data_IF_264091677050
#
_entry.id   IF_264091677050
#
_cell.length_a   1.000
_cell.length_b   1.000
_cell.length_c   1.000
_cell.angle_alpha   90.00
_cell.angle_beta   90.00
_cell.angle_gamma   90.00
#
_symmetry.space_group_name_H-M   'P 1'
#
loop_
_entity.id
_entity.type
_entity.pdbx_description
1 polymer ?
#
# COMPACT_ATOMS: atom_id res chain seq x y z
N UNK A 1 9.64 -1.68 24.46
CA UNK A 1 10.98 -2.67 23.98
C UNK A 1 10.96 -3.10 22.66
N UNK A 2 11.57 -2.38 21.89
CA UNK A 2 11.76 -2.36 20.18
C UNK A 2 11.85 -4.07 20.57
N UNK A 3 10.73 -4.75 19.52
CA UNK A 3 10.56 -6.44 19.16
C UNK A 3 11.14 -6.42 17.84
N UNK A 4 11.97 -7.05 16.81
CA UNK A 4 11.94 -6.62 15.75
C UNK A 4 12.61 -7.90 15.12
N UNK A 5 11.92 -8.71 14.06
CA UNK A 5 12.75 -9.89 13.52
C UNK A 5 12.59 -9.67 12.15
N UNK A 6 13.70 -9.89 11.60
CA UNK A 6 14.17 -9.84 10.11
C UNK A 6 13.75 -11.65 9.76
N UNK A 7 12.65 -12.00 9.87
CA UNK A 7 11.52 -12.72 8.94
C UNK A 7 12.02 -12.61 7.06
N UNK A 8 12.73 -13.62 6.24
CA UNK A 8 12.64 -13.21 4.84
C UNK A 8 11.68 -12.77 4.38
N UNK A 9 11.66 -11.74 3.11
CA UNK A 9 10.38 -11.29 2.52
C UNK A 9 9.47 -12.13 1.84
N UNK A 10 9.87 -13.18 1.05
CA UNK A 10 9.20 -14.31 0.58
C UNK A 10 8.28 -15.00 1.57
N UNK A 11 8.46 -15.24 2.57
CA UNK A 11 7.42 -15.69 3.58
C UNK A 11 6.73 -14.38 4.61
N UNK A 12 7.38 -13.50 4.29
CA UNK A 12 6.40 -12.04 5.07
C UNK A 12 5.20 -11.84 3.55
N UNK A 13 5.54 -12.06 2.24
CA UNK A 13 5.10 -12.03 1.42
C UNK A 13 3.61 -12.82 1.70
N UNK A 14 3.99 -14.07 1.19
CA UNK A 14 3.26 -15.43 1.46
C UNK A 14 2.28 -15.56 2.56
N UNK A 15 2.61 -14.92 4.02
CA UNK A 15 2.03 -14.81 4.74
C UNK A 15 0.45 -14.21 5.18
N UNK A 16 1.39 -12.51 4.59
CA UNK A 16 0.38 -11.75 4.49
C UNK A 16 -1.33 -11.84 3.40
N UNK A 17 -0.49 -12.32 2.22
CA UNK A 17 -0.92 -13.44 1.21
C UNK A 17 -2.31 -14.23 1.58
N UNK A 18 -1.48 -15.25 2.48
CA UNK A 18 -2.93 -16.06 3.12
C UNK A 18 -3.61 -15.76 4.13
N UNK A 19 -3.25 -14.87 4.79
CA UNK A 19 -4.15 -13.40 5.54
C UNK A 19 -5.06 -12.99 5.06
N UNK A 20 -4.74 -12.43 3.78
CA UNK A 20 -5.51 -11.74 3.16
C UNK A 20 -6.81 -12.71 2.25
N UNK A 21 -6.51 -13.90 2.59
CA UNK A 21 -7.70 -15.08 1.75
C UNK A 21 -8.17 -15.69 2.73
N UNK A 22 -7.34 -15.76 3.71
CA UNK A 22 -8.39 -16.39 5.00
C UNK A 22 -9.90 -15.21 6.04
N UNK A 23 -9.13 -13.74 5.97
CA UNK A 23 -10.32 -12.93 6.08
C UNK A 23 -10.86 -12.36 5.08
N UNK A 24 -10.60 -12.59 3.79
CA UNK A 24 -11.89 -12.63 2.38
C UNK A 24 -11.92 -11.03 2.33
N UNK A 25 -10.09 -10.35 2.53
CA UNK A 25 -9.85 -9.29 2.38
C UNK A 25 -9.22 -9.21 0.89
N UNK A 26 -9.40 -10.43 0.39
CA UNK A 26 -8.79 -10.16 -1.60
C UNK A 26 -10.22 -11.18 -1.69
N UNK A 27 -10.58 -10.66 -3.40
CA UNK A 27 -11.79 -11.38 -3.91
C UNK A 27 -11.29 -11.53 -5.46
N UNK A 28 -11.63 -12.83 -5.97
CA UNK A 28 -11.78 -12.73 -7.50
C UNK A 28 -12.79 -12.93 -8.43
N UNK A 29 -13.36 -11.99 -9.26
CA UNK A 29 -14.51 -12.90 -10.07
C UNK A 29 -14.00 -11.85 -11.70
N UNK A 30 -14.16 -13.33 -11.89
CA UNK A 30 -13.62 -12.89 -13.63
C UNK A 30 -14.73 -13.39 -14.38
N UNK A 31 -15.95 -13.68 -14.09
CA UNK A 31 -16.93 -13.87 -15.21
C UNK A 31 -17.98 -12.48 -14.72
N UNK A 32 -17.81 -11.66 -13.44
CA UNK A 32 -18.51 -10.86 -12.87
C UNK A 32 -17.43 -9.55 -12.71
N UNK A 33 -16.66 -9.14 -13.44
CA UNK A 33 -15.76 -7.84 -13.40
C UNK A 33 -16.22 -6.58 -12.20
N UNK A 34 -15.37 -6.78 -11.56
CA UNK A 34 -15.10 -5.06 -10.11
C UNK A 34 -15.27 -3.78 -10.84
N UNK A 35 -16.25 -3.21 -11.15
CA UNK A 35 -15.89 -1.64 -11.70
C UNK A 35 -14.95 -0.73 -10.39
N UNK A 36 -13.72 -0.53 -11.16
CA UNK A 36 -13.30 0.46 -10.25
C UNK A 36 -13.78 1.75 -10.26
N UNK A 37 -13.48 3.08 -9.64
CA UNK A 37 -13.45 4.09 -10.02
C UNK A 37 -12.72 4.99 -10.77
N UNK A 38 -11.66 4.35 -11.58
CA UNK A 38 -10.86 5.04 -12.80
C UNK A 38 -11.60 4.70 -13.79
N UNK A 39 -12.79 3.42 -13.38
CA UNK A 39 -13.84 3.01 -14.90
C UNK A 39 -13.34 2.19 -15.25
N UNK A 40 -11.96 1.29 -14.81
CA UNK A 40 -11.52 0.29 -14.92
C UNK A 40 -12.29 -1.38 -14.75
N UNK A 41 -12.70 -2.10 -15.83
CA UNK A 41 -13.01 -3.31 -14.97
C UNK A 41 -11.89 -4.30 -14.49
N UNK A 42 -12.17 -4.69 -13.35
CA UNK A 42 -10.91 -5.70 -12.46
C UNK A 42 -11.38 -7.29 -12.00
N UNK A 43 -11.49 -8.40 -12.20
CA UNK A 43 -11.11 -9.28 -11.95
C UNK A 43 -10.50 -9.76 -10.31
N UNK A 44 -10.06 -8.66 -9.80
CA UNK A 44 -9.75 -8.85 -8.65
C UNK A 44 -10.21 -7.77 -7.74
N UNK A 45 -10.07 -7.86 -6.32
CA UNK A 45 -10.65 -6.95 -5.63
C UNK A 45 -9.71 -6.96 -3.93
N UNK A 46 -9.86 -5.70 -3.54
CA UNK A 46 -8.60 -5.88 -2.47
C UNK A 46 -9.42 -5.13 -1.13
N UNK A 47 -9.51 -5.24 -0.16
CA UNK A 47 -9.69 -4.19 1.12
C UNK A 47 -8.73 -4.62 2.01
N UNK A 48 -7.88 -3.98 2.52
CA UNK A 48 -6.74 -3.64 3.38
C UNK A 48 -7.39 -3.00 4.64
N UNK A 49 -8.32 -2.47 4.63
CA UNK A 49 -9.70 -1.90 5.99
C UNK A 49 -9.23 -2.82 6.42
N UNK A 50 -10.23 -4.18 5.75
CA UNK A 50 -10.53 -5.32 6.72
C UNK A 50 -9.39 -5.78 7.70
N UNK A 51 -8.01 -5.70 7.54
CA UNK A 51 -7.22 -6.32 8.34
C UNK A 51 -6.91 -5.55 9.74
N UNK A 52 -7.88 -4.64 9.87
CA UNK A 52 -7.92 -3.99 11.35
C UNK A 52 -8.89 -4.59 11.87
N UNK A 53 -10.03 -5.12 11.47
CA UNK A 53 -10.70 -6.00 12.14
C UNK A 53 -10.31 -7.00 13.04
N UNK A 54 -9.22 -7.74 12.33
CA UNK A 54 -8.22 -8.74 12.75
C UNK A 54 -7.22 -8.53 14.11
N UNK A 55 -7.28 -8.65 15.36
CA UNK A 55 -5.91 -7.92 16.47
C UNK A 55 -4.65 -8.93 15.94
N UNK A 56 -4.71 -10.46 15.53
CA UNK A 56 -3.68 -11.23 15.04
C UNK A 56 -3.14 -11.07 14.02
N UNK A 57 -3.52 -10.60 12.76
CA UNK A 57 -3.57 -10.25 11.48
C UNK A 57 -2.80 -8.53 11.38
N UNK A 58 -3.25 -7.71 11.58
CA UNK A 58 -3.31 -6.34 11.72
C UNK A 58 -0.98 -6.94 12.86
N UNK A 59 -1.21 -7.19 13.71
CA UNK A 59 -0.02 -7.10 14.55
C UNK A 59 1.26 -7.95 14.01
N UNK A 60 0.78 -8.80 13.37
CA UNK A 60 1.77 -9.33 12.25
C UNK A 60 1.73 -8.90 10.73
N UNK A 61 1.22 -8.11 10.18
CA UNK A 61 1.32 -7.35 9.15
C UNK A 61 2.46 -6.34 9.44
N UNK A 62 1.97 -5.20 10.80
CA UNK A 62 2.56 -4.92 11.61
C UNK A 62 4.12 -4.73 11.91
N UNK A 63 4.31 -6.17 12.65
CA UNK A 63 5.81 -6.51 12.39
C UNK A 63 6.51 -6.85 11.36
N UNK A 64 5.80 -7.13 9.89
CA UNK A 64 6.47 -7.15 8.99
C UNK A 64 6.80 -5.87 8.47
N UNK A 65 5.55 -4.65 8.51
CA UNK A 65 6.12 -3.16 8.01
C UNK A 65 7.26 -2.84 9.07
N UNK A 66 7.48 -3.10 9.99
CA UNK A 66 8.76 -2.35 10.63
C UNK A 66 9.82 -3.08 10.39
N UNK A 67 9.95 -4.28 10.06
CA UNK A 67 10.90 -5.32 9.62
C UNK A 67 11.67 -4.59 8.49
N UNK A 68 10.55 -4.57 7.33
CA UNK A 68 10.91 -4.06 6.03
C UNK A 68 11.48 -2.77 5.71
N UNK A 69 10.86 -1.36 6.77
CA UNK A 69 11.95 -0.55 6.73
C UNK A 69 12.86 -0.20 7.27
N UNK A 70 12.66 -0.91 8.65
CA UNK A 70 14.26 -0.90 9.17
C UNK A 70 15.26 -1.51 8.58
N UNK A 71 15.11 -2.88 7.67
CA UNK A 71 16.29 -3.45 6.88
C UNK A 71 16.67 -2.75 5.58
N UNK A 72 15.36 -2.03 4.81
CA UNK A 72 15.75 -1.56 3.32
C UNK A 72 15.98 -0.11 3.72
N UNK A 73 15.86 0.49 4.87
CA UNK A 73 16.19 2.26 4.94
C UNK A 73 16.84 2.14 5.76
N UNK A 74 16.92 1.68 6.92
CA UNK A 74 17.83 1.77 8.19
C UNK A 74 17.28 1.94 9.25
N UNK A 75 17.80 1.50 10.33
CA UNK A 75 17.45 2.28 12.29
C UNK A 75 16.89 3.14 12.34
N UNK A 76 17.81 4.96 11.76
CA UNK A 76 17.71 5.53 12.33
C UNK A 76 17.00 6.58 11.38
N UNK A 77 16.92 6.50 10.30
CA UNK A 77 15.98 7.17 8.93
C UNK A 77 15.12 7.73 9.05
N UNK A 78 14.44 7.76 10.00
CA UNK A 78 13.11 8.65 10.24
C UNK A 78 13.07 9.59 11.32
N UNK A 79 12.39 10.66 10.90
CA UNK A 79 12.16 11.29 12.56
C UNK A 79 10.45 11.47 12.78
N UNK A 80 9.67 10.65 11.50
CA UNK A 80 7.77 10.31 12.22
C UNK A 80 7.52 10.17 11.18
N UNK A 81 6.67 8.95 11.53
CA UNK A 81 4.94 8.77 10.43
C UNK A 81 4.19 9.45 10.02
N UNK A 82 3.66 9.38 8.85
CA UNK A 82 2.68 10.07 8.06
C UNK A 82 1.66 8.97 8.15
N UNK A 83 0.78 9.07 8.16
CA UNK A 83 -0.36 8.12 7.96
C UNK A 83 -1.31 9.12 6.49
N UNK A 84 -1.49 8.72 5.44
CA UNK A 84 -2.62 9.17 4.29
C UNK A 84 -3.79 9.16 5.17
N UNK A 85 -4.83 10.37 4.79
CA UNK A 85 -6.00 10.06 5.22
C UNK A 85 -6.84 9.34 4.16
N UNK A 86 -7.85 7.86 4.47
CA UNK A 86 -8.06 7.88 6.02
C UNK A 86 -7.36 6.54 6.46
N UNK A 87 -7.33 5.35 5.23
CA UNK A 87 -6.91 4.05 5.51
C UNK A 87 -5.64 4.29 5.93
N UNK A 88 -5.06 5.02 5.79
CA UNK A 88 -3.19 4.99 6.24
C UNK A 88 -2.90 5.25 7.77
N UNK A 89 -4.16 5.79 8.44
CA UNK A 89 -4.14 6.49 9.60
C UNK A 89 -3.76 5.61 10.89
N UNK A 90 -4.99 4.56 10.80
CA UNK A 90 -4.58 3.57 11.80
C UNK A 90 -3.07 2.62 11.59
N UNK A 91 -3.23 2.47 10.29
CA UNK A 91 -1.23 1.74 10.23
C UNK A 91 -0.16 2.42 10.57
N UNK A 92 -0.39 4.00 10.29
CA UNK A 92 0.32 4.90 10.92
C UNK A 92 0.64 4.89 11.87
N UNK A 93 -0.50 4.87 12.56
CA UNK A 93 -0.17 4.84 14.53
C UNK A 93 0.70 3.43 14.93
N UNK A 94 0.66 2.13 14.58
CA UNK A 94 0.34 0.88 14.67
C UNK A 94 1.92 1.31 14.41
N UNK A 95 2.12 1.48 12.71
CA UNK A 95 3.70 1.47 13.15
C UNK A 95 4.72 2.07 13.62
N UNK A 96 4.10 3.98 13.91
CA UNK A 96 4.87 4.79 14.78
C UNK A 96 5.33 4.33 16.01
N UNK A 97 4.02 3.18 16.51
CA UNK A 97 4.10 2.42 18.16
C UNK A 97 5.51 1.47 18.38
N UNK A 98 5.30 0.81 17.05
CA UNK A 98 6.61 0.06 17.06
C UNK A 98 7.79 0.62 16.57
N UNK A 99 7.94 1.53 15.77
CA UNK A 99 9.14 2.28 15.45
C UNK A 99 9.92 3.48 16.87
N UNK A 100 8.69 3.70 17.51
CA UNK A 100 9.00 4.60 19.05
C UNK A 100 9.11 5.86 18.21
N UNK A 101 8.69 5.88 17.57
CA UNK A 101 8.67 7.23 16.31
C UNK A 101 7.23 8.40 16.67
N UNK A 102 7.17 9.52 16.65
CA UNK A 102 6.18 10.50 16.43
C UNK A 102 5.53 10.10 15.49
N UNK A 103 4.20 10.20 15.20
CA UNK A 103 3.20 10.06 14.28
C UNK A 103 2.67 11.84 14.17
N UNK A 104 1.80 11.98 12.67
CA UNK A 104 1.40 12.78 11.81
C UNK A 104 0.51 12.20 11.19
N UNK A 105 -0.54 12.82 10.67
CA UNK A 105 -1.28 12.23 9.58
C UNK A 105 -1.57 13.14 8.39
N UNK A 106 -2.12 12.99 7.15
CA UNK A 106 -1.70 13.99 6.13
C UNK A 106 -3.42 14.36 5.53
N UNK A 107 -3.86 15.30 5.45
CA UNK A 107 -5.28 15.47 4.55
C UNK A 107 -5.34 15.17 3.62
N UNK A 108 -6.35 14.69 3.25
CA UNK A 108 -6.68 14.86 1.43
C UNK A 108 -7.12 16.12 0.65
N UNK A 109 -7.62 17.37 1.79
CA UNK A 109 -7.56 18.47 1.43
C UNK A 109 -7.07 19.24 2.69
N UNK A 110 -6.61 20.87 2.24
CA UNK A 110 -5.76 21.58 3.56
C UNK A 110 -7.37 22.21 4.25
N UNK A 111 -6.88 22.05 5.13
CA UNK A 111 -8.01 23.03 6.39
C UNK A 111 -7.37 23.99 6.46
N UNK A 112 -8.15 25.45 5.71
CA UNK A 112 -8.14 26.89 6.42
C UNK A 112 -6.55 27.42 5.27
N UNK A 113 -5.89 28.08 5.43
CA UNK A 113 -4.37 28.62 5.22
C UNK A 113 -3.56 28.31 5.27
N UNK A 114 -2.18 28.37 4.90
CA UNK A 114 -0.83 28.09 5.72
C UNK A 114 -0.01 27.10 5.00
N UNK A 115 1.47 26.89 5.49
CA UNK A 115 2.06 25.84 4.78
C UNK A 115 1.54 24.63 5.59
N UNK A 116 1.09 24.68 6.59
CA UNK A 116 1.02 23.25 7.36
C UNK A 116 -0.46 22.65 7.39
N UNK A 117 -1.56 23.47 6.34
CA UNK A 117 -3.10 23.47 6.38
C UNK A 117 -3.26 21.93 5.98
N UNK A 118 -2.68 20.80 5.47
CA UNK A 118 -3.03 19.46 5.35
C UNK A 118 -2.55 18.57 6.82
N UNK A 119 -1.01 19.16 7.48
CA UNK A 119 -0.55 17.98 8.50
C UNK A 119 -1.57 18.11 9.55
N UNK A 120 -1.65 17.36 9.91
CA UNK A 120 -2.22 17.63 12.03
C UNK A 120 -1.51 16.47 12.68
N UNK A 121 -1.25 17.21 13.66
CA UNK A 121 0.12 16.55 14.60
C UNK A 121 1.25 17.68 14.77
N UNK A 122 2.47 17.00 15.00
CA UNK A 122 3.54 18.47 15.17
C UNK A 122 4.39 17.78 14.09
N UNK A 123 5.04 18.14 13.07
CA UNK A 123 5.90 17.81 12.48
C UNK A 123 7.30 19.13 12.58
N UNK A 124 8.33 19.24 13.20
CA UNK A 124 9.57 19.70 12.90
C UNK A 124 9.83 20.03 11.50
N UNK A 125 9.96 21.41 10.75
CA UNK A 125 10.62 21.77 9.70
C UNK A 125 12.07 20.61 9.79
N UNK A 126 12.56 20.03 8.45
CA UNK A 126 13.69 19.06 7.91
C UNK A 126 13.36 17.56 8.70
N UNK A 127 12.13 17.36 9.07
CA UNK A 127 11.83 15.85 10.04
C UNK A 127 11.68 14.95 8.76
N UNK A 128 12.32 13.91 8.62
CA UNK A 128 12.41 12.90 7.66
C UNK A 128 11.22 12.10 7.88
N UNK A 129 10.27 11.81 6.72
CA UNK A 129 8.86 11.39 6.95
C UNK A 129 8.86 10.07 6.06
N UNK A 130 8.24 8.79 6.56
CA UNK A 130 7.96 8.01 6.34
C UNK A 130 6.79 7.85 6.17
N UNK A 131 6.40 8.05 4.91
CA UNK A 131 4.55 8.18 4.63
C UNK A 131 3.97 6.90 4.43
N UNK A 132 2.84 6.63 5.24
CA UNK A 132 2.34 4.90 4.74
C UNK A 132 0.32 5.46 4.54
N UNK A 133 0.61 4.45 3.16
CA UNK A 133 -0.78 3.71 3.27
C UNK A 133 -1.63 2.54 3.82
N UNK A 134 -2.32 1.87 2.87
CA UNK A 134 -2.76 0.49 3.42
C UNK A 134 -2.44 -0.21 2.30
N UNK A 135 -2.75 0.63 0.95
CA UNK A 135 -2.55 -0.22 -0.10
C UNK A 135 -1.61 1.40 -1.20
N UNK A 136 -0.90 0.66 -2.27
CA UNK A 136 -0.57 1.42 -3.48
C UNK A 136 -1.20 0.98 -4.54
N UNK A 137 -1.69 1.47 -6.08
CA UNK A 137 -2.03 0.95 -7.32
C UNK A 137 -0.57 2.04 -7.77
N UNK A 138 -0.50 3.26 -8.80
CA UNK A 138 0.32 3.50 -9.27
C UNK A 138 1.12 4.91 -8.61
N UNK A 139 0.48 4.90 -7.17
CA UNK A 139 1.16 5.50 -6.15
C UNK A 139 0.69 7.18 -6.19
N UNK A 140 -0.69 7.77 -7.18
CA UNK A 140 -1.11 8.64 -7.28
C UNK A 140 -1.58 9.57 -5.92
N UNK A 141 -2.54 8.54 -5.34
CA UNK A 141 -2.83 9.22 -3.43
C UNK A 141 -1.53 9.68 -2.87
N UNK A 142 -0.68 8.47 -2.63
CA UNK A 142 0.45 8.84 -1.77
C UNK A 142 1.24 9.82 -2.27
N UNK A 143 1.13 10.46 -3.70
CA UNK A 143 2.41 11.37 -4.08
C UNK A 143 1.44 12.52 -3.88
N UNK A 144 -0.01 12.91 -3.40
CA UNK A 144 -0.63 13.79 -3.21
C UNK A 144 -0.36 13.70 -1.74
N UNK A 145 -0.12 13.18 -0.38
CA UNK A 145 0.65 13.35 0.73
C UNK A 145 1.75 13.42 0.78
N UNK A 146 2.61 13.04 0.55
CA UNK A 146 4.34 13.56 0.27
C UNK A 146 4.52 14.78 -0.59
N UNK A 147 3.56 14.90 -1.51
CA UNK A 147 4.03 16.52 -1.73
C UNK A 147 3.33 17.59 -0.63
N UNK A 148 2.20 17.20 0.27
CA UNK A 148 1.73 17.77 0.94
C UNK A 148 3.27 18.10 2.58
N UNK A 149 3.34 16.86 2.58
CA UNK A 149 4.57 16.41 3.53
C UNK A 149 5.97 17.69 3.21
N UNK A 150 5.71 17.72 2.30
CA UNK A 150 7.64 18.14 1.76
C UNK A 150 6.73 19.91 1.87
N UNK A 151 5.79 20.10 1.47
CA UNK A 151 5.37 21.71 1.06
C UNK A 151 5.03 22.26 2.50
N UNK A 152 5.03 21.26 3.84
CA UNK A 152 4.99 21.80 5.16
C UNK A 152 6.29 21.46 5.93
N UNK A 153 7.43 21.19 4.58
CA UNK A 153 8.85 21.33 5.11
C UNK A 153 9.60 19.96 5.53
N UNK A 154 8.85 18.93 5.67
CA UNK A 154 9.39 17.37 5.92
C UNK A 154 10.35 17.08 4.42
N UNK A 155 11.11 16.41 4.92
CA UNK A 155 11.84 15.34 3.69
C UNK A 155 11.10 13.92 4.01
N UNK A 156 10.63 13.71 2.31
CA UNK A 156 9.95 12.24 2.09
C UNK A 156 10.97 11.52 0.95
N UNK A 157 11.92 10.66 1.61
CA UNK A 157 12.58 9.86 0.64
C UNK A 157 12.19 8.09 0.73
N UNK A 158 11.02 7.77 1.45
CA UNK A 158 11.02 6.45 1.63
C UNK A 158 8.84 6.76 1.83
N UNK A 159 8.52 5.42 1.05
CA UNK A 159 6.74 5.83 0.91
C UNK A 159 7.19 3.95 2.17
N UNK A 160 5.56 3.51 2.33
CA UNK A 160 5.58 2.32 2.70
C UNK A 160 3.79 1.84 2.42
N UNK A 161 3.34 0.80 1.71
CA UNK A 161 2.38 0.60 1.52
C UNK A 161 2.13 -1.25 1.88
N UNK A 162 1.21 -1.38 2.72
CA UNK A 162 0.86 -2.66 3.16
C UNK A 162 0.90 -3.40 1.97
N UNK A 163 0.14 -3.13 0.90
CA UNK A 163 0.06 -4.15 -0.13
C UNK A 163 0.43 -3.45 -1.35
N UNK A 164 1.54 -3.54 -2.36
CA UNK A 164 1.40 -2.82 -3.77
C UNK A 164 0.61 -3.62 -4.74
N UNK A 165 0.36 -2.88 -5.82
CA UNK A 165 -0.78 -3.74 -6.70
C UNK A 165 1.02 -4.52 -7.80
N UNK A 166 1.70 -3.17 -8.24
CA UNK A 166 2.65 -4.08 -9.26
C UNK A 166 2.32 -4.49 -10.48
N UNK A 167 1.73 -3.76 -11.10
CA UNK A 167 0.57 -3.92 -12.60
C UNK A 167 0.73 -2.86 -13.29
N UNK A 168 1.12 -1.76 -12.55
CA UNK A 168 1.44 -0.31 -13.69
C UNK A 168 2.47 0.07 -13.47
N UNK A 169 3.16 0.28 -15.09
CA UNK A 169 4.53 0.65 -15.26
C UNK A 169 4.67 2.17 -14.59
N UNK A 170 3.83 2.93 -14.47
CA UNK A 170 3.25 4.07 -13.82
C UNK A 170 3.81 3.96 -12.86
N UNK A 171 3.37 3.29 -12.12
CA UNK A 171 3.12 3.23 -10.69
C UNK A 171 5.42 3.17 -10.23
N UNK A 172 6.33 2.33 -11.02
CA UNK A 172 7.59 2.42 -11.35
C UNK A 172 7.99 3.72 -11.12
N UNK A 173 7.77 4.06 -12.45
CA UNK A 173 7.64 5.69 -13.06
C UNK A 173 7.37 6.82 -11.77
N UNK A 174 6.88 7.08 -11.21
CA UNK A 174 6.19 7.91 -10.51
C UNK A 174 7.18 7.82 -9.22
N UNK A 175 7.57 6.60 -8.53
CA UNK A 175 7.83 6.45 -7.40
C UNK A 175 9.72 7.03 -7.98
N UNK A 176 10.21 6.54 -8.88
CA UNK A 176 11.48 6.78 -9.44
C UNK A 176 11.73 7.89 -9.77
N UNK A 177 10.95 8.81 -10.46
CA UNK A 177 10.30 10.18 -10.80
C UNK A 177 10.53 10.93 -9.76
N UNK A 178 9.98 10.62 -8.79
CA UNK A 178 9.44 11.34 -7.46
C UNK A 178 10.46 11.09 -6.61
N UNK A 179 11.98 10.51 -6.46
CA UNK A 179 12.50 9.49 -5.64
C UNK A 179 12.53 9.42 -4.60
N UNK A 180 11.47 8.86 -4.85
CA UNK A 180 10.96 7.96 -3.43
C UNK A 180 10.92 6.73 -3.98
N UNK A 181 11.53 5.90 -2.50
CA UNK A 181 11.83 4.46 -2.45
C UNK A 181 10.43 3.86 -2.01
N UNK A 182 9.66 3.59 -2.43
CA UNK A 182 8.39 2.99 -2.26
C UNK A 182 9.22 1.15 -1.40
N UNK A 183 8.33 1.02 0.16
CA UNK A 183 8.68 0.19 1.01
C UNK A 183 6.97 -0.98 0.27
N UNK A 184 7.20 -2.14 0.64
CA UNK A 184 6.14 -3.35 0.73
C UNK A 184 5.93 -4.12 0.95
N UNK A 185 4.94 -5.15 1.23
CA UNK A 185 5.20 -6.61 2.26
C UNK A 185 4.67 -7.74 0.85
N UNK A 186 3.46 -7.91 0.56
CA UNK A 186 2.68 -8.22 -0.74
C UNK A 186 2.45 -7.78 -1.81
N UNK A 187 2.06 -8.36 -2.68
CA UNK A 187 1.30 -7.93 -4.06
C UNK A 187 0.85 -8.89 -4.70
N UNK A 188 0.09 -8.36 -6.00
CA UNK A 188 -0.91 -9.26 -6.23
C UNK A 188 -0.29 -10.16 -7.04
N UNK A 189 1.10 -10.68 -7.18
CA UNK A 189 1.41 -11.96 -7.74
C UNK A 189 1.14 -12.59 -6.35
N UNK A 190 2.39 -12.29 -5.31
CA UNK A 190 2.06 -13.33 -4.18
C UNK A 190 0.47 -14.41 -3.77
N UNK A 191 -0.59 -13.03 -3.67
CA UNK A 191 -1.90 -13.60 -3.39
C UNK A 191 -2.30 -14.50 -4.84
N UNK A 192 -1.79 -14.44 -5.91
CA UNK A 192 -2.55 -15.25 -7.25
C UNK A 192 -1.57 -16.98 -6.90
N UNK A 193 -0.07 -16.70 -6.47
CA UNK A 193 0.04 -17.62 -6.22
C UNK A 193 0.32 -18.75 -5.07
N UNK A 194 -0.71 -17.98 -3.95
CA UNK A 194 -1.39 -18.56 -2.79
C UNK A 194 -2.78 -19.16 -3.09
N UNK A 195 -3.42 -18.37 -3.89
CA UNK A 195 -4.53 -19.06 -4.47
C UNK A 195 -4.62 -20.01 -5.50
N UNK A 196 -3.36 -20.30 -6.27
CA UNK A 196 -2.80 -21.57 -6.86
C UNK A 196 -2.73 -22.54 -6.17
N UNK A 197 -1.89 -22.24 -5.30
CA UNK A 197 -0.96 -23.38 -3.93
C UNK A 197 -2.54 -24.48 -3.75
N UNK A 198 -3.40 -23.39 -2.83
CA UNK A 198 -4.30 -24.00 -2.11
C UNK A 198 -5.59 -24.26 -2.87
N UNK A 199 -5.81 -23.87 -4.40
CA UNK A 199 -6.43 -24.79 -5.40
C UNK A 199 -7.71 -23.92 -4.75
N UNK A 200 -8.17 -22.84 -4.46
CA UNK A 200 -9.12 -21.83 -4.43
C UNK A 200 -10.42 -21.49 -5.07
N UNK A 201 -9.99 -21.31 -6.60
CA UNK A 201 -10.51 -21.00 -7.69
C UNK A 201 -9.98 -21.99 -9.13
N UNK A 202 -11.14 -22.38 -9.39
CA UNK A 202 -10.47 -23.08 -10.95
C UNK A 202 -9.68 -22.47 -11.78
N UNK A 203 -9.17 -23.03 -12.77
CA UNK A 203 -8.28 -22.72 -13.33
C UNK A 203 -8.16 -21.57 -14.83
N UNK A 204 -9.37 -21.64 -15.17
CA UNK A 204 -9.98 -20.88 -15.83
C UNK A 204 -9.88 -19.09 -15.32
N UNK A 205 -10.30 -18.78 -13.74
CA UNK A 205 -10.43 -18.07 -13.22
C UNK A 205 -9.11 -17.25 -12.95
N UNK A 206 -8.20 -18.44 -12.35
CA UNK A 206 -7.21 -17.59 -12.19
C UNK A 206 -5.94 -17.36 -13.58
N UNK A 207 -6.33 -18.17 -14.36
CA UNK A 207 -5.42 -17.88 -15.52
C UNK A 207 -6.36 -16.48 -16.34
N UNK A 208 -7.77 -16.28 -15.88
CA UNK A 208 -8.18 -14.46 -16.38
C UNK A 208 -7.42 -13.47 -15.57
N UNK A 209 -7.02 -13.46 -13.80
CA UNK A 209 -6.32 -12.92 -13.29
C UNK A 209 -5.22 -12.69 -13.82
N UNK A 210 -4.30 -13.64 -13.90
CA UNK A 210 -2.77 -13.69 -14.38
C UNK A 210 -2.91 -12.98 -15.34
N UNK A 211 -3.47 -13.29 -16.51
CA UNK A 211 -4.14 -12.26 -17.96
C UNK A 211 -4.20 -10.78 -17.44
N UNK A 212 -5.13 -10.50 -16.37
CA UNK A 212 -5.07 -9.18 -15.69
C UNK A 212 -4.39 -8.23 -15.15
N UNK A 213 -3.55 -8.97 -14.50
CA UNK A 213 -1.83 -8.80 -13.75
C UNK A 213 -0.69 -8.38 -14.81
N UNK A 214 -0.62 -9.24 -15.71
CA UNK A 214 0.45 -9.13 -17.38
C UNK A 214 -0.17 -7.97 -17.67
N UNK A 215 -1.44 -7.74 -18.33
CA UNK A 215 -1.66 -6.09 -18.83
C UNK A 215 -3.43 -6.08 -18.46
N UNK A 216 -3.29 -4.60 -17.26
CA UNK A 216 -4.61 -4.92 -16.86
C UNK A 216 -5.59 -3.86 -17.55
N UNK A 217 -4.82 -2.70 -18.21
CA UNK A 217 -5.26 -1.85 -19.13
C UNK A 217 -5.91 -2.46 -20.65
N UNK A 218 -5.51 -3.71 -21.15
CA UNK A 218 -6.27 -4.91 -22.32
C UNK A 218 -7.02 -5.77 -21.62
N UNK A 219 -6.69 -6.20 -20.46
CA UNK A 219 -7.23 -7.13 -19.39
C UNK A 219 -9.17 -6.17 -19.80
N UNK A 220 -8.85 -4.84 -18.77
CA UNK A 220 -10.58 -3.95 -18.54
C UNK A 220 -11.01 -3.83 -19.91
N UNK A 221 -10.29 -3.30 -21.40
CA UNK A 221 -10.66 -2.72 -21.98
C UNK A 221 -11.79 -4.30 -22.60
N UNK A 222 -11.33 -5.15 -22.73
CA UNK A 222 -11.94 -6.44 -23.40
C UNK A 222 -13.21 -6.82 -22.37
N UNK A 223 -13.17 -6.50 -21.21
CA UNK A 223 -14.23 -7.01 -20.34
C UNK A 223 -14.82 -5.71 -19.58
N UNK A 224 -15.05 -4.71 -20.69
CA UNK A 224 -16.14 -3.76 -20.87
C UNK A 224 -15.70 -2.39 -19.47
N UNK A 225 -14.44 -2.54 -19.51
CA UNK A 225 -13.72 -1.14 -18.62
C UNK A 225 -13.25 -0.30 -19.69
N UNK A 226 -11.99 0.46 -19.37
CA UNK A 226 -11.39 1.49 -20.22
C UNK A 226 -10.02 0.83 -20.18
N UNK A 227 -9.51 1.02 -21.55
CA UNK A 227 -8.56 0.40 -22.22
C UNK A 227 -6.99 1.36 -22.05
N UNK A 228 -7.60 2.91 -21.33
CA UNK A 228 -6.63 3.69 -21.26
C UNK A 228 -6.74 4.41 -19.98
N UNK A 229 -6.12 5.02 -19.55
CA UNK A 229 -6.15 5.88 -17.96
C UNK A 229 -5.94 7.56 -18.43
N UNK A 230 -7.08 8.19 -18.23
CA UNK A 230 -6.57 9.33 -18.22
C UNK A 230 -5.79 9.91 -17.10
N UNK A 231 -4.46 10.42 -17.56
CA UNK A 231 -3.62 10.54 -16.48
C UNK A 231 -3.19 12.37 -16.66
#
# INVERSE_FOLDING_TARGET
>A
MIQTTFTDRTVMAELVARMLWEIKAVHFNAAQPYKLSSGMASPVYIDCRKLLSFPRIRSTVMDFAASVVMRDAGFEQFDCIAGGETAGIPFAALLADRLSLPMVYVRKKPKGHGRNAQIEGNMPEGSRVLVIEDLTTAGGSMFQFIDAVRAAGGVVDHGIALFYYDIFDEGALRFANGKVKLHYIATWRNVLAVAREQKLFDETTLAEVEAFLDAPLAWSGRNGGVSELSL
#
